data_IF_719317865604
#
_entry.id   IF_719317865604
#
_cell.length_a   1.000
_cell.length_b   1.000
_cell.length_c   1.000
_cell.angle_alpha   90.00
_cell.angle_beta   90.00
_cell.angle_gamma   90.00
#
_symmetry.space_group_name_H-M   'P 1'
#
loop_
_entity.id
_entity.type
_entity.pdbx_description
1 polymer ?
#
# COMPACT_ATOMS: atom_id res chain seq x y z
N UNK A 1 -32.20 -69.86 -28.05
CA UNK A 1 -30.81 -70.22 -27.93
C UNK A 1 -30.02 -68.47 -27.74
N UNK A 2 -30.13 -67.93 -26.50
CA UNK A 2 -29.77 -66.88 -26.50
C UNK A 2 -29.11 -66.49 -25.01
N UNK A 3 -27.94 -66.58 -24.65
CA UNK A 3 -27.16 -66.75 -23.40
C UNK A 3 -27.61 -65.64 -22.31
N UNK A 4 -27.67 -65.95 -21.21
CA UNK A 4 -27.89 -65.33 -20.13
C UNK A 4 -27.04 -64.90 -19.39
N UNK A 5 -25.94 -64.22 -19.62
CA UNK A 5 -25.13 -63.36 -18.33
C UNK A 5 -25.32 -63.18 -16.89
N UNK A 6 -24.99 -63.52 -16.07
CA UNK A 6 -24.77 -63.86 -14.80
C UNK A 6 -24.32 -62.06 -14.11
N UNK A 7 -25.28 -61.67 -13.44
CA UNK A 7 -24.90 -60.87 -12.45
C UNK A 7 -23.98 -60.87 -11.65
N UNK A 8 -23.50 -60.18 -10.90
CA UNK A 8 -22.58 -60.40 -9.55
C UNK A 8 -23.43 -60.14 -8.37
N UNK A 9 -23.73 -60.87 -7.13
CA UNK A 9 -23.95 -60.47 -5.95
C UNK A 9 -23.95 -59.54 -5.20
N UNK A 10 -24.55 -58.74 -4.42
CA UNK A 10 -23.92 -57.90 -3.67
C UNK A 10 -23.33 -58.34 -2.63
N UNK A 11 -22.32 -57.38 -2.32
CA UNK A 11 -21.32 -57.97 -0.74
C UNK A 11 -21.83 -57.46 0.77
N UNK A 12 -22.23 -58.43 1.18
CA UNK A 12 -21.88 -58.88 2.30
C UNK A 12 -21.08 -57.82 3.52
N UNK A 13 -22.33 -57.06 4.37
CA UNK A 13 -21.49 -55.79 5.19
C UNK A 13 -20.51 -57.13 6.71
N UNK A 14 -19.42 -56.22 7.19
CA UNK A 14 -18.77 -57.28 8.06
C UNK A 14 -19.54 -57.20 9.09
N UNK A 15 -19.20 -57.86 9.76
CA UNK A 15 -19.70 -58.36 11.48
C UNK A 15 -19.26 -57.43 12.08
N UNK A 16 -19.44 -56.83 13.22
CA UNK A 16 -19.10 -56.12 13.95
C UNK A 16 -18.86 -57.01 15.66
N UNK A 17 -18.71 -58.11 15.67
CA UNK A 17 -18.68 -58.50 16.96
C UNK A 17 -17.63 -59.55 16.90
N UNK A 18 -16.77 -59.25 16.35
CA UNK A 18 -14.87 -60.66 15.75
C UNK A 18 -14.01 -59.13 16.77
N UNK A 19 -13.72 -60.11 18.03
CA UNK A 19 -12.67 -59.20 18.64
C UNK A 19 -11.28 -59.55 18.14
N UNK A 20 -9.98 -58.85 18.15
CA UNK A 20 -8.52 -59.41 17.53
C UNK A 20 -8.21 -60.20 18.79
N UNK A 21 -7.98 -61.42 17.54
CA UNK A 21 -6.77 -62.63 19.00
C UNK A 21 -5.38 -62.10 19.21
N UNK A 22 -5.31 -61.98 20.63
CA UNK A 22 -3.71 -61.59 20.82
C UNK A 22 -2.32 -62.46 20.88
N UNK A 23 -2.07 -62.80 19.69
CA UNK A 23 -1.34 -63.58 20.04
C UNK A 23 0.04 -63.77 18.74
N UNK A 24 0.12 -62.65 18.41
CA UNK A 24 1.46 -62.64 16.79
C UNK A 24 2.56 -61.81 17.15
N UNK A 25 3.40 -62.32 18.41
CA UNK A 25 4.52 -61.76 18.41
C UNK A 25 5.56 -61.94 17.98
N UNK A 26 6.24 -61.35 16.63
CA UNK A 26 7.10 -61.18 16.19
C UNK A 26 7.76 -60.30 16.06
N UNK A 27 8.86 -60.61 16.83
CA UNK A 27 10.37 -59.97 16.64
C UNK A 27 10.94 -59.19 15.29
N UNK A 28 10.79 -57.75 15.39
CA UNK A 28 11.51 -57.42 14.16
C UNK A 28 12.45 -56.03 14.79
N UNK A 29 13.62 -56.65 14.99
CA UNK A 29 14.70 -55.61 15.63
C UNK A 29 15.06 -54.34 14.22
N UNK A 30 14.33 -53.14 14.37
CA UNK A 30 14.68 -52.22 13.17
C UNK A 30 14.58 -51.02 13.94
N UNK A 31 16.14 -50.42 14.63
CA UNK A 31 16.86 -49.47 14.82
C UNK A 31 16.59 -48.39 13.82
N UNK A 32 15.35 -47.84 13.77
CA UNK A 32 15.11 -46.30 12.72
C UNK A 32 15.90 -45.53 13.98
N UNK A 33 16.76 -45.07 13.64
CA UNK A 33 17.48 -43.83 14.28
C UNK A 33 16.69 -42.69 13.66
N UNK A 34 15.71 -41.96 14.67
CA UNK A 34 15.01 -40.65 14.24
C UNK A 34 15.92 -39.53 14.17
N UNK A 35 16.39 -39.36 13.71
CA UNK A 35 17.59 -37.99 13.61
C UNK A 35 16.68 -37.15 13.40
N UNK A 36 15.92 -36.81 14.73
CA UNK A 36 15.40 -35.89 15.38
C UNK A 36 16.75 -34.44 14.75
N UNK A 37 17.03 -34.37 13.46
CA UNK A 37 17.19 -32.91 13.24
C UNK A 37 16.38 -31.99 13.49
N UNK A 38 16.86 -31.49 14.74
CA UNK A 38 16.31 -29.97 14.79
C UNK A 38 17.15 -28.60 13.85
N UNK A 39 16.21 -28.94 12.48
CA UNK A 39 15.86 -28.01 11.75
C UNK A 39 15.45 -26.80 12.34
N UNK A 40 15.94 -25.53 12.82
CA UNK A 40 15.66 -24.57 13.38
C UNK A 40 14.99 -23.85 12.09
N UNK A 41 13.55 -23.90 12.62
CA UNK A 41 12.37 -23.81 11.27
C UNK A 41 12.18 -21.99 11.50
N UNK A 42 12.83 -21.18 10.32
CA UNK A 42 12.87 -20.29 10.79
C UNK A 42 11.30 -19.73 10.75
N UNK A 43 10.98 -18.78 11.77
CA UNK A 43 9.87 -18.08 12.00
C UNK A 43 8.94 -18.30 10.35
N UNK A 44 7.62 -18.11 10.10
CA UNK A 44 7.07 -17.78 9.18
C UNK A 44 7.14 -16.67 8.21
N UNK A 45 7.49 -15.53 8.99
CA UNK A 45 7.92 -14.14 8.38
C UNK A 45 9.03 -13.96 8.22
N UNK A 46 10.28 -15.00 8.66
CA UNK A 46 11.10 -14.73 8.13
C UNK A 46 11.86 -15.95 6.74
N UNK A 47 10.40 -16.93 6.33
CA UNK A 47 10.99 -17.53 5.36
C UNK A 47 11.30 -17.28 4.12
N UNK A 48 10.66 -16.30 3.85
CA UNK A 48 10.91 -15.06 1.84
C UNK A 48 12.75 -15.04 2.21
N UNK A 49 13.36 -14.72 3.00
CA UNK A 49 14.57 -14.63 3.64
C UNK A 49 15.85 -14.92 2.96
N UNK A 50 15.39 -16.69 2.80
CA UNK A 50 15.99 -17.93 2.22
C UNK A 50 16.20 -17.37 0.67
N UNK A 51 15.48 -17.09 0.11
CA UNK A 51 15.68 -16.61 -1.42
C UNK A 51 16.22 -15.77 -1.92
N UNK A 52 17.47 -15.30 -2.18
CA UNK A 52 19.12 -14.08 -2.51
C UNK A 52 17.92 -13.45 -3.13
N UNK A 53 17.15 -13.71 -4.48
CA UNK A 53 16.37 -12.56 -5.13
C UNK A 53 15.37 -12.11 -4.41
N UNK A 54 14.71 -12.71 -3.38
CA UNK A 54 14.21 -11.91 -3.01
C UNK A 54 14.47 -10.85 -1.53
N UNK A 55 15.95 -11.33 -1.23
CA UNK A 55 16.62 -10.41 0.25
C UNK A 55 17.02 -9.05 -1.04
N UNK A 56 17.40 -9.40 -2.28
CA UNK A 56 17.90 -8.16 -2.92
C UNK A 56 17.07 -7.10 -3.36
N UNK A 57 15.66 -7.84 -3.91
CA UNK A 57 14.50 -7.21 -3.77
C UNK A 57 14.23 -6.03 -2.31
N UNK A 58 14.57 -6.83 -1.32
CA UNK A 58 13.67 -6.11 -0.03
C UNK A 58 14.76 -5.07 0.30
N UNK A 59 16.26 -5.30 -0.32
CA UNK A 59 17.33 -4.58 0.05
C UNK A 59 16.83 -3.01 -0.71
N UNK A 60 16.27 -3.82 -2.08
CA UNK A 60 16.56 -2.09 -2.78
C UNK A 60 15.01 -1.72 -2.68
N UNK A 61 13.92 -1.97 -2.25
CA UNK A 61 12.92 -1.32 -1.89
C UNK A 61 12.98 -0.68 -0.70
N UNK A 62 13.88 -1.23 0.30
CA UNK A 62 14.00 -0.56 1.98
C UNK A 62 14.93 0.33 0.98
N UNK A 63 16.15 0.51 0.39
CA UNK A 63 16.59 1.72 -0.08
C UNK A 63 15.84 2.64 -0.72
N UNK A 64 15.23 2.57 -1.56
CA UNK A 64 14.46 2.77 -2.43
C UNK A 64 12.99 3.82 -1.41
N UNK A 65 12.39 3.16 -0.37
CA UNK A 65 11.57 4.28 0.72
C UNK A 65 12.34 5.03 1.01
N UNK A 66 13.41 4.42 2.18
CA UNK A 66 14.44 5.69 2.53
C UNK A 66 14.59 6.46 1.92
N UNK A 67 15.28 6.59 0.47
CA UNK A 67 15.42 7.89 -0.07
C UNK A 67 14.08 8.30 -0.82
N UNK A 68 12.92 7.79 -0.81
CA UNK A 68 11.79 8.79 -1.10
C UNK A 68 11.21 9.46 0.26
N UNK A 69 11.62 8.86 1.11
CA UNK A 69 11.68 9.80 2.84
C UNK A 69 12.08 10.58 3.11
N UNK A 70 13.73 10.40 2.56
CA UNK A 70 14.45 11.62 2.46
C UNK A 70 14.67 12.79 1.36
N UNK A 71 13.91 12.45 0.38
CA UNK A 71 12.93 13.29 -1.00
C UNK A 71 12.47 14.16 -0.55
N UNK A 72 11.28 13.54 0.52
CA UNK A 72 9.82 14.18 0.79
C UNK A 72 10.41 15.40 1.89
N UNK A 73 11.15 14.96 3.13
CA UNK A 73 12.07 16.21 3.64
C UNK A 73 12.55 17.20 3.32
N UNK A 74 13.47 17.17 2.50
CA UNK A 74 14.58 17.52 1.64
C UNK A 74 13.73 18.73 0.38
N UNK A 75 12.86 17.94 -0.08
CA UNK A 75 11.79 19.50 -0.56
C UNK A 75 11.28 20.28 -0.05
N UNK A 76 10.60 19.54 0.35
CA UNK A 76 9.89 21.00 1.63
C UNK A 76 11.40 21.93 2.04
N UNK A 77 12.26 21.53 2.18
CA UNK A 77 12.91 22.59 3.15
C UNK A 77 14.01 23.40 2.00
N UNK A 78 14.04 22.36 0.67
CA UNK A 78 14.72 23.34 -0.23
C UNK A 78 13.44 24.11 -1.50
N UNK A 79 12.18 24.00 -0.65
CA UNK A 79 11.24 25.03 -1.31
C UNK A 79 11.30 26.39 -0.24
N UNK A 80 11.19 25.97 1.21
CA UNK A 80 11.33 26.97 2.06
C UNK A 80 12.69 27.51 1.68
N UNK A 81 14.02 27.67 1.52
CA UNK A 81 15.08 27.73 1.37
C UNK A 81 15.38 28.84 0.13
N UNK A 82 14.28 28.21 -1.17
CA UNK A 82 14.07 29.76 -2.08
C UNK A 82 13.43 30.59 -1.93
N UNK A 83 12.83 30.89 -0.48
CA UNK A 83 11.93 31.76 -0.08
C UNK A 83 10.63 31.52 -0.16
N UNK A 84 10.07 30.34 -0.64
CA UNK A 84 8.91 29.95 -0.88
C UNK A 84 7.93 29.38 -0.18
N UNK A 85 6.55 30.25 0.27
CA UNK A 85 5.70 29.74 1.20
C UNK A 85 4.79 28.17 0.70
N UNK A 86 3.47 28.03 1.75
CA UNK A 86 2.67 27.35 1.36
C UNK A 86 2.25 26.97 -0.20
N UNK A 87 1.82 28.11 -0.89
CA UNK A 87 1.54 28.07 -1.93
C UNK A 87 2.36 27.37 -2.94
N UNK A 88 3.86 27.79 -3.09
CA UNK A 88 4.83 27.24 -3.61
C UNK A 88 5.04 25.90 -3.02
N UNK A 89 5.14 25.25 -2.63
CA UNK A 89 4.98 23.84 -1.86
C UNK A 89 3.76 23.39 -2.42
N UNK A 90 2.77 23.85 -2.27
CA UNK A 90 1.27 23.13 -2.80
C UNK A 90 1.50 23.10 -4.45
N UNK A 91 2.76 23.85 -5.16
CA UNK A 91 2.64 23.58 -6.30
C UNK A 91 3.45 22.32 -6.79
N UNK A 92 4.61 22.32 -6.27
CA UNK A 92 5.64 21.16 -6.27
C UNK A 92 4.75 19.98 -5.91
N UNK A 93 4.23 19.86 -4.46
CA UNK A 93 3.00 18.79 -4.18
C UNK A 93 2.47 18.26 -4.78
N UNK A 94 1.65 19.21 -5.18
CA UNK A 94 0.27 18.66 -6.41
C UNK A 94 0.83 18.16 -7.84
N UNK A 95 1.95 18.78 -8.14
CA UNK A 95 2.94 18.84 -9.57
C UNK A 95 3.67 16.87 -9.60
N UNK A 96 3.61 16.14 -8.60
CA UNK A 96 4.13 15.08 -7.46
C UNK A 96 3.18 14.54 -7.73
N UNK A 97 1.95 14.54 -7.34
CA UNK A 97 0.42 13.44 -6.94
C UNK A 97 -0.44 13.76 -8.77
N UNK A 98 -0.03 15.02 -9.53
CA UNK A 98 -0.61 15.09 -10.80
C UNK A 98 -0.24 14.38 -11.55
N UNK A 99 1.66 13.97 -11.59
CA UNK A 99 2.26 12.67 -12.42
C UNK A 99 1.94 11.53 -12.04
N UNK A 100 2.06 11.45 -10.68
CA UNK A 100 1.30 9.81 -10.22
C UNK A 100 -0.24 9.51 -10.80
N UNK A 101 -0.83 10.25 -10.73
CA UNK A 101 -2.37 10.46 -11.20
C UNK A 101 -2.41 10.07 -12.76
N UNK A 102 -1.68 10.71 -13.60
CA UNK A 102 -1.43 10.61 -14.91
C UNK A 102 -1.41 9.34 -15.35
N UNK A 103 0.16 8.94 -14.64
CA UNK A 103 0.94 7.82 -15.06
C UNK A 103 0.56 6.57 -14.51
N UNK A 104 -0.54 6.49 -13.68
CA UNK A 104 -1.15 5.37 -13.05
C UNK A 104 -2.24 4.24 -13.96
N UNK A 105 -2.54 4.73 -14.63
CA UNK A 105 -2.95 3.94 -16.09
C UNK A 105 -2.16 3.36 -16.90
N UNK A 106 -0.85 4.18 -17.09
CA UNK A 106 -0.06 3.49 -18.12
C UNK A 106 0.77 2.69 -17.11
N UNK A 107 0.82 3.05 -16.01
CA UNK A 107 1.60 2.47 -15.09
C UNK A 107 1.19 0.70 -15.38
N UNK A 108 0.27 0.66 -15.03
CA UNK A 108 -0.79 -0.43 -14.78
C UNK A 108 -0.38 -1.46 -16.04
N UNK A 109 -0.59 -0.77 -17.48
CA UNK A 109 -0.35 -1.53 -18.63
C UNK A 109 0.96 -2.26 -18.97
N UNK A 110 1.95 -1.11 -18.57
CA UNK A 110 3.14 -1.19 -18.81
C UNK A 110 3.80 -2.12 -17.85
N UNK A 111 3.48 -2.83 -16.96
CA UNK A 111 3.68 -3.90 -15.97
C UNK A 111 3.63 -4.90 -16.83
N UNK A 112 2.32 -5.25 -17.23
CA UNK A 112 1.59 -6.59 -18.45
C UNK A 112 2.69 -7.04 -19.00
N UNK A 113 2.81 -5.86 -19.90
CA UNK A 113 3.96 -5.89 -20.98
C UNK A 113 5.04 -5.67 -21.13
N UNK A 114 5.60 -5.30 -20.21
CA UNK A 114 7.74 -4.86 -20.48
C UNK A 114 7.93 -5.77 -19.00
N UNK A 115 9.01 -6.71 -19.04
CA UNK A 115 9.95 -7.43 -18.04
C UNK A 115 9.66 -6.33 -17.01
N UNK A 116 9.04 -7.00 -15.78
CA UNK A 116 8.90 -6.67 -14.50
C UNK A 116 10.18 -5.31 -13.64
N UNK A 117 11.54 -6.68 -13.73
CA UNK A 117 12.76 -6.14 -13.76
C UNK A 117 13.33 -4.86 -14.67
N UNK A 118 13.10 -4.61 -15.58
CA UNK A 118 13.44 -3.55 -16.20
C UNK A 118 12.24 -2.37 -16.10
N UNK A 119 11.32 -2.90 -15.90
CA UNK A 119 10.68 -1.48 -15.03
C UNK A 119 10.92 -0.50 -14.03
N UNK A 120 11.31 -1.98 -13.06
CA UNK A 120 11.96 -1.73 -11.66
C UNK A 120 13.05 -0.66 -11.66
N UNK A 121 14.20 -1.11 -12.90
CA UNK A 121 15.44 -0.30 -13.06
C UNK A 121 15.47 1.26 -13.49
N UNK A 122 14.17 1.37 -14.27
CA UNK A 122 13.65 1.91 -15.31
C UNK A 122 13.61 3.33 -14.04
N UNK A 123 12.43 2.79 -13.55
CA UNK A 123 11.96 3.94 -11.97
C UNK A 123 13.19 4.35 -11.37
N UNK A 124 14.06 3.61 -11.09
CA UNK A 124 15.01 4.13 -9.95
C UNK A 124 15.93 4.38 -10.95
N UNK A 125 16.33 4.29 -12.19
CA UNK A 125 17.28 5.40 -13.05
C UNK A 125 16.28 6.62 -12.87
N UNK A 126 14.99 6.66 -13.46
CA UNK A 126 14.75 8.23 -13.85
C UNK A 126 14.66 8.84 -12.60
N UNK A 127 15.03 8.16 -10.97
CA UNK A 127 14.65 9.02 -9.83
C UNK A 127 15.73 9.13 -9.39
N UNK A 128 16.91 8.54 -9.92
CA UNK A 128 18.14 9.11 -9.85
C UNK A 128 18.40 10.17 -10.55
N UNK A 129 18.47 10.37 -11.63
CA UNK A 129 18.38 11.22 -12.60
C UNK A 129 18.08 12.80 -11.72
N UNK A 130 16.15 12.81 -11.67
CA UNK A 130 15.95 13.34 -11.82
C UNK A 130 16.31 14.29 -10.06
N UNK A 131 16.43 12.95 -9.32
CA UNK A 131 17.30 14.04 -8.05
C UNK A 131 18.61 14.36 -7.65
N UNK A 132 19.83 13.70 -8.87
CA UNK A 132 20.78 14.46 -9.19
C UNK A 132 20.52 15.91 -9.80
N UNK A 133 19.61 16.05 -10.74
CA UNK A 133 19.34 16.97 -11.67
C UNK A 133 19.13 18.23 -10.40
N UNK A 134 17.91 17.99 -9.34
CA UNK A 134 17.61 18.77 -8.50
C UNK A 134 19.06 18.94 -7.66
N UNK A 135 19.78 18.29 -7.12
CA UNK A 135 21.36 18.47 -6.49
C UNK A 135 21.78 19.36 -7.62
N UNK A 136 22.09 19.16 -8.21
CA UNK A 136 23.38 19.42 -9.48
C UNK A 136 22.72 21.43 -9.44
N UNK A 137 21.19 21.67 -9.70
CA UNK A 137 20.80 22.84 -9.55
C UNK A 137 21.02 23.82 -8.07
N UNK A 138 20.59 22.91 -7.38
CA UNK A 138 20.62 23.33 -6.35
C UNK A 138 22.16 23.66 -5.72
N UNK A 139 23.23 22.95 -5.82
CA UNK A 139 24.87 23.54 -5.54
C UNK A 139 25.24 24.66 -6.74
N UNK A 140 24.41 25.03 -7.56
CA UNK A 140 25.17 25.97 -9.06
C UNK A 140 23.78 27.17 -8.55
N UNK A 141 22.92 27.06 -7.51
CA UNK A 141 22.74 28.66 -7.08
C UNK A 141 21.48 28.71 -8.55
N UNK A 142 20.85 27.92 -9.40
CA UNK A 142 20.16 28.14 -10.51
C UNK A 142 18.73 27.51 -10.18
N UNK A 143 18.58 26.41 -8.89
CA UNK A 143 17.45 25.48 -8.24
C UNK A 143 16.21 26.72 -8.18
N UNK A 144 15.02 26.72 -9.01
CA UNK A 144 13.61 27.66 -8.85
C UNK A 144 12.86 26.47 -8.37
N UNK A 145 11.60 26.95 -8.47
CA UNK A 145 10.20 26.22 -7.35
C UNK A 145 10.09 25.33 -8.74
N UNK A 146 9.54 26.08 -10.06
CA UNK A 146 8.93 25.53 -11.12
C UNK A 146 10.36 23.75 -11.30
N UNK A 147 11.33 24.55 -11.50
CA UNK A 147 12.37 23.44 -11.47
C UNK A 147 11.89 21.90 -10.10
N UNK A 148 11.55 21.90 -9.80
CA UNK A 148 11.11 21.57 -8.28
C UNK A 148 10.02 21.02 -8.91
N UNK A 149 9.22 21.53 -9.14
CA UNK A 149 7.67 21.11 -9.50
C UNK A 149 7.56 19.90 -11.17
N UNK A 150 8.39 20.58 -11.99
CA UNK A 150 8.62 19.97 -12.78
C UNK A 150 9.41 18.38 -12.65
N UNK A 151 10.40 18.57 -11.66
CA UNK A 151 11.64 16.98 -11.13
C UNK A 151 10.56 16.37 -10.53
N UNK A 152 9.47 16.88 -9.71
CA UNK A 152 8.35 15.97 -8.74
C UNK A 152 7.22 15.89 -9.22
N UNK A 153 7.31 16.35 -10.62
CA UNK A 153 6.29 15.60 -11.62
C UNK A 153 6.81 14.33 -11.67
N UNK A 154 7.98 14.19 -12.56
CA UNK A 154 8.87 13.15 -13.09
C UNK A 154 8.66 12.09 -11.99
N UNK A 155 8.91 12.67 -10.65
CA UNK A 155 9.49 11.53 -9.63
C UNK A 155 8.52 10.40 -9.53
N UNK A 156 6.52 11.67 -8.96
CA UNK A 156 5.64 11.02 -8.79
C UNK A 156 5.36 10.48 -10.19
N UNK A 157 5.52 10.57 -11.32
CA UNK A 157 5.26 9.50 -12.79
C UNK A 157 5.84 8.74 -12.55
N UNK A 158 6.97 8.06 -11.85
CA UNK A 158 7.89 7.29 -11.92
C UNK A 158 7.27 6.34 -10.86
N UNK A 159 6.85 7.00 -9.84
CA UNK A 159 6.06 6.12 -8.79
C UNK A 159 4.91 5.52 -8.86
N UNK A 160 4.12 5.75 -10.10
CA UNK A 160 2.77 5.22 -11.08
C UNK A 160 3.43 3.29 -11.58
N UNK A 161 4.54 3.38 -11.78
CA UNK A 161 5.18 2.13 -12.22
C UNK A 161 5.97 1.23 -11.38
N UNK A 162 5.64 1.59 -9.99
CA UNK A 162 6.92 0.58 -9.18
C UNK A 162 5.98 0.32 -8.56
N UNK A 163 4.77 0.42 -7.87
CA UNK A 163 4.15 -0.38 -7.06
C UNK A 163 3.98 -1.76 -8.03
N UNK A 164 3.05 -1.87 -9.17
CA UNK A 164 2.52 -2.88 -10.22
C UNK A 164 3.60 -3.53 -10.84
N UNK A 165 4.69 -2.88 -10.91
CA UNK A 165 6.04 -4.31 -11.32
C UNK A 165 6.33 -4.82 -10.31
N UNK A 166 6.75 -3.98 -8.84
CA UNK A 166 7.00 -4.74 -7.60
C UNK A 166 6.01 -5.91 -6.96
N UNK A 167 4.65 -5.70 -7.15
CA UNK A 167 3.95 -6.56 -6.97
C UNK A 167 3.34 -7.93 -7.83
N UNK A 168 3.64 -7.69 -9.18
CA UNK A 168 3.98 -8.17 -10.11
C UNK A 168 5.04 -9.44 -10.31
N UNK A 169 6.39 -9.06 -9.83
CA UNK A 169 7.55 -9.40 -9.43
C UNK A 169 7.44 -10.35 -8.51
N UNK A 170 6.35 -10.00 -7.73
CA UNK A 170 6.94 -10.92 -6.29
C UNK A 170 6.38 -12.82 -5.87
N UNK A 171 5.26 -12.79 -6.65
CA UNK A 171 5.09 -14.15 -7.05
C UNK A 171 6.09 -15.10 -8.10
N UNK A 172 6.66 -13.99 -9.03
CA UNK A 172 8.11 -14.98 -9.48
C UNK A 172 9.04 -15.05 -8.92
N UNK A 173 9.15 -14.55 -7.49
CA UNK A 173 10.82 -15.02 -6.69
C UNK A 173 10.18 -16.06 -5.78
N UNK A 174 8.90 -16.02 -4.86
CA UNK A 174 8.62 -16.72 -4.25
C UNK A 174 7.05 -17.88 -4.58
N UNK A 175 7.33 -18.86 -3.08
CA UNK A 175 6.18 -20.15 -3.33
C UNK A 175 4.75 -18.75 -2.62
N UNK A 176 3.80 -19.27 -3.54
CA UNK A 176 2.35 -18.81 -3.00
C UNK A 176 2.38 -18.90 -1.32
N UNK A 177 2.63 -19.70 -0.68
CA UNK A 177 2.59 -20.02 0.95
C UNK A 177 3.96 -19.03 1.59
N UNK A 178 4.19 -17.98 0.54
CA UNK A 178 5.53 -17.57 1.66
C UNK A 178 5.12 -15.38 1.27
N UNK A 179 4.26 -15.56 0.14
CA UNK A 179 3.79 -14.03 -0.17
C UNK A 179 3.19 -13.36 0.94
N UNK A 180 2.16 -14.19 1.86
CA UNK A 180 1.24 -13.46 2.74
C UNK A 180 2.87 -12.69 3.84
N UNK A 181 3.90 -13.24 3.89
CA UNK A 181 5.20 -13.32 4.65
C UNK A 181 5.70 -11.63 4.19
N UNK A 182 6.07 -11.87 2.77
CA UNK A 182 6.61 -11.03 2.40
C UNK A 182 5.45 -9.50 2.11
N UNK A 183 4.69 -9.80 1.71
CA UNK A 183 3.72 -8.85 1.70
C UNK A 183 3.64 -7.94 3.63
N UNK A 184 3.66 -8.47 4.12
CA UNK A 184 4.28 -7.82 5.53
C UNK A 184 5.24 -7.32 6.08
N UNK A 185 6.73 -8.01 5.29
CA UNK A 185 7.42 -6.90 5.39
C UNK A 185 7.22 -5.97 4.60
N UNK A 186 6.63 -5.82 3.29
CA UNK A 186 7.12 -4.07 2.68
C UNK A 186 5.87 -3.50 3.83
N UNK A 187 4.15 -4.22 4.31
CA UNK A 187 3.62 -2.81 5.04
C UNK A 187 4.59 -2.35 6.28
N UNK A 188 5.18 -3.25 6.77
CA UNK A 188 5.92 -3.08 7.99
C UNK A 188 7.66 -1.77 7.50
N UNK A 189 7.94 -2.34 6.62
CA UNK A 189 9.07 -1.65 5.30
C UNK A 189 8.41 -0.22 5.46
N UNK A 190 7.77 0.15 4.62
CA UNK A 190 7.33 1.46 3.89
C UNK A 190 6.78 2.75 4.99
N UNK A 191 6.34 2.60 6.00
CA UNK A 191 6.27 3.63 7.37
C UNK A 191 7.66 4.11 7.90
N UNK A 192 8.30 2.79 8.42
CA UNK A 192 9.16 2.93 9.09
C UNK A 192 10.83 3.90 7.97
N UNK A 193 10.82 3.29 6.80
CA UNK A 193 11.68 3.94 6.09
C UNK A 193 11.51 4.59 5.33
N UNK A 194 10.05 5.18 5.38
CA UNK A 194 9.52 6.21 4.12
C UNK A 194 9.44 7.77 5.30
N UNK A 195 8.42 7.00 6.30
CA UNK A 195 8.12 8.26 7.33
C UNK A 195 9.11 8.06 8.41
N UNK A 196 9.69 7.22 9.28
CA UNK A 196 10.81 7.84 10.05
C UNK A 196 12.01 7.71 9.33
N UNK A 197 12.64 6.98 9.22
CA UNK A 197 14.21 7.12 8.72
C UNK A 197 14.48 7.43 7.93
N UNK A 198 13.73 7.55 6.70
CA UNK A 198 14.27 8.47 6.13
C UNK A 198 13.84 10.39 6.11
N UNK A 199 13.14 10.87 6.69
CA UNK A 199 13.09 11.87 6.85
C UNK A 199 14.06 12.47 8.36
N UNK A 200 14.17 11.35 9.27
CA UNK A 200 14.70 11.41 10.21
C UNK A 200 16.37 11.84 9.69
N UNK A 201 17.02 11.01 9.04
CA UNK A 201 18.51 11.48 8.12
C UNK A 201 17.94 12.53 7.50
N UNK A 202 17.33 13.01 6.67
CA UNK A 202 17.04 14.25 6.25
C UNK A 202 17.17 15.43 6.94
N UNK A 203 15.87 15.79 8.31
CA UNK A 203 16.15 16.51 9.34
C UNK A 203 17.41 16.95 9.86
N UNK A 204 18.41 15.89 9.68
CA UNK A 204 19.90 15.93 10.62
C UNK A 204 20.76 16.63 9.38
N UNK A 205 20.63 16.29 7.98
CA UNK A 205 21.43 16.29 7.45
C UNK A 205 21.10 18.23 6.63
N UNK A 206 20.01 18.36 6.40
CA UNK A 206 19.38 19.79 6.16
C UNK A 206 19.12 20.84 7.48
N UNK A 207 19.34 20.18 8.76
CA UNK A 207 19.77 20.88 10.09
C UNK A 207 20.95 21.38 10.11
N UNK A 208 22.62 20.38 9.70
CA UNK A 208 23.66 20.57 9.77
C UNK A 208 24.27 21.22 8.43
N UNK A 209 24.01 20.89 7.61
CA UNK A 209 24.18 21.73 6.27
C UNK A 209 23.11 22.58 5.32
N UNK A 210 23.35 22.18 4.52
CA UNK A 210 22.20 22.90 3.27
C UNK A 210 20.79 21.94 2.69
N UNK A 211 19.50 22.44 2.45
CA UNK A 211 18.92 22.27 2.03
C UNK A 211 19.41 20.22 0.60
N UNK A 212 19.95 21.31 -0.15
CA UNK A 212 20.47 20.23 -1.09
C UNK A 212 21.38 19.26 -0.54
N UNK A 213 21.89 19.34 0.49
CA UNK A 213 22.56 17.99 0.77
C UNK A 213 21.56 16.69 1.48
N UNK A 214 20.35 17.03 1.58
CA UNK A 214 19.21 16.44 1.42
C UNK A 214 18.50 15.52 -0.05
N UNK A 215 18.69 16.57 -0.79
CA UNK A 215 18.45 16.26 -2.28
C UNK A 215 20.01 15.13 -2.85
N UNK A 216 20.87 15.50 -2.38
CA UNK A 216 22.34 14.28 -2.71
C UNK A 216 21.86 13.50 -1.90
N UNK A 217 21.58 13.32 -0.73
CA UNK A 217 21.44 12.12 -0.05
C UNK A 217 20.08 11.15 -0.54
N UNK A 218 19.09 11.67 -0.61
CA UNK A 218 18.28 10.87 -1.94
C UNK A 218 18.46 10.21 -3.19
N UNK A 219 19.01 11.38 -4.13
CA UNK A 219 19.91 10.58 -5.36
C UNK A 219 20.63 9.39 -4.98
N UNK A 220 21.82 9.18 -3.80
CA UNK A 220 22.44 8.44 -3.42
C UNK A 220 21.60 7.28 -2.58
N UNK A 221 20.68 7.57 -2.02
CA UNK A 221 19.70 6.67 -1.67
C UNK A 221 18.86 5.36 -2.88
N UNK A 222 18.69 6.28 -3.76
CA UNK A 222 18.03 5.65 -5.18
C UNK A 222 18.91 4.98 -6.34
N UNK A 223 20.46 5.74 -5.75
CA UNK A 223 21.28 4.87 -6.96
C UNK A 223 22.06 3.27 -6.10
N UNK A 224 21.49 3.56 -4.26
CA UNK A 224 21.60 2.54 -3.72
C UNK A 224 20.71 1.55 -3.63
N UNK A 225 19.56 1.69 -3.91
CA UNK A 225 18.44 1.01 -4.15
C UNK A 225 18.56 -0.16 -5.51
N UNK A 226 18.85 0.79 -6.72
CA UNK A 226 19.32 0.43 -8.02
C UNK A 226 20.19 -0.71 -8.12
N UNK A 227 21.37 -0.73 -6.99
CA UNK A 227 22.90 -1.96 -7.65
C UNK A 227 21.97 -3.31 -6.86
N UNK A 228 21.22 -3.71 -5.52
CA UNK A 228 20.60 -4.87 -5.73
C UNK A 228 20.07 -5.34 -7.01
N UNK A 229 18.91 -4.25 -7.43
CA UNK A 229 18.20 -4.89 -8.82
C UNK A 229 19.25 -5.44 -10.07
N UNK A 230 20.12 -4.62 -10.36
CA UNK A 230 21.17 -5.42 -11.11
C UNK A 230 21.49 -7.00 -10.88
N UNK A 231 21.59 -7.22 -9.41
CA UNK A 231 22.09 -8.32 -9.63
C UNK A 231 20.48 -9.62 -9.47
N UNK A 232 19.66 -8.91 -9.58
CA UNK A 232 18.80 -9.89 -9.17
C UNK A 232 18.03 -10.62 -10.83
N UNK A 233 18.46 -12.22 -10.59
CA UNK A 233 18.25 -13.27 -11.30
C UNK A 233 17.06 -13.70 -11.69
N UNK A 234 16.40 -12.97 -13.02
CA UNK A 234 14.95 -13.71 -13.30
C UNK A 234 14.96 -14.64 -14.27
N UNK A 235 14.92 -15.70 -13.78
CA UNK A 235 14.95 -16.84 -15.09
C UNK A 235 13.81 -16.36 -16.16
N UNK A 236 14.29 -16.57 -17.59
CA UNK A 236 13.77 -16.18 -18.86
C UNK A 236 12.63 -16.78 -18.59
N UNK A 237 11.07 -16.39 -19.40
CA UNK A 237 10.39 -17.25 -19.12
C UNK A 237 9.69 -18.39 -20.08
N UNK A 238 10.62 -19.39 -19.80
CA UNK A 238 11.18 -20.50 -20.56
C UNK A 238 11.36 -22.15 -19.98
N UNK A 239 10.58 -21.86 -18.70
CA UNK A 239 10.44 -22.70 -18.00
C UNK A 239 8.76 -23.50 -18.82
N UNK A 240 8.57 -24.47 -19.46
CA UNK A 240 7.93 -25.03 -20.25
C UNK A 240 6.78 -25.54 -19.17
N UNK A 241 5.46 -25.12 -19.50
CA UNK A 241 4.76 -25.83 -18.64
C UNK A 241 4.30 -27.79 -19.42
N UNK A 242 5.40 -28.07 -19.03
CA UNK A 242 5.64 -29.40 -19.64
C UNK A 242 5.36 -30.38 -18.15
N UNK A 243 5.24 -30.15 -17.13
CA UNK A 243 5.21 -31.50 -16.02
C UNK A 243 3.68 -31.60 -15.48
N UNK A 244 2.35 -30.57 -16.03
CA UNK A 244 1.25 -31.10 -15.74
C UNK A 244 0.62 -31.83 -17.14
N UNK A 245 1.41 -32.72 -17.57
CA UNK A 245 0.94 -33.84 -18.56
C UNK A 245 0.75 -35.29 -17.80
N UNK A 246 0.91 -35.15 -16.07
CA UNK A 246 0.66 -36.62 -15.41
C UNK A 246 -1.20 -36.82 -14.96
N UNK A 247 -1.89 -35.54 -15.38
CA UNK A 247 -3.19 -35.86 -15.53
C UNK A 247 -3.80 -36.62 -16.83
N UNK A 248 -4.50 -37.96 -16.13
CA UNK A 248 -5.02 -38.72 -17.76
C UNK A 248 -6.20 -38.01 -18.72
N UNK A 249 -5.84 -37.56 -19.90
CA UNK A 249 -6.75 -36.77 -20.78
C UNK A 249 -7.48 -38.38 -21.32
N UNK A 250 -8.87 -37.85 -20.40
CA UNK A 250 -10.28 -38.19 -21.22
C UNK A 250 -10.07 -37.75 -22.51
N UNK A 251 -9.93 -38.63 -23.23
CA UNK A 251 -10.66 -38.43 -24.67
C UNK A 251 -11.56 -38.29 -25.08
N UNK A 252 -12.17 -36.88 -25.68
CA UNK A 252 -13.32 -36.40 -26.09
C UNK A 252 -13.24 -36.17 -27.62
N UNK A 253 -14.22 -36.86 -28.16
CA UNK A 253 -14.03 -36.27 -29.49
C UNK A 253 -14.75 -35.26 -29.65
N UNK A 254 -14.07 -34.77 -31.21
CA UNK A 254 -14.56 -34.27 -32.04
C UNK A 254 -15.59 -32.80 -31.96
N UNK A 255 -15.65 -31.66 -32.13
CA UNK A 255 -16.65 -30.63 -32.74
C UNK A 255 -16.93 -29.50 -31.57
N UNK A 256 -16.36 -28.29 -31.71
CA UNK A 256 -16.68 -27.31 -32.18
C UNK A 256 -15.70 -25.99 -31.91
N UNK A 257 -15.27 -25.65 -33.15
CA UNK A 257 -14.26 -24.29 -33.32
C UNK A 257 -15.07 -23.15 -33.09
N UNK A 258 -14.38 -22.50 -32.03
CA UNK A 258 -14.76 -20.80 -31.87
C UNK A 258 -15.78 -20.52 -30.63
N UNK A 259 -15.69 -20.01 -30.12
CA UNK A 259 -14.83 -18.47 -30.12
C UNK A 259 -14.67 -18.35 -28.98
N UNK A 260 -13.15 -18.55 -28.60
CA UNK A 260 -12.59 -17.72 -27.37
C UNK A 260 -11.87 -16.66 -27.59
N UNK A 261 -11.92 -16.08 -28.56
CA UNK A 261 -11.75 -14.34 -28.91
C UNK A 261 -13.16 -13.72 -28.70
N UNK A 262 -14.22 -13.49 -28.80
CA UNK A 262 -15.36 -12.96 -27.98
C UNK A 262 -15.56 -12.96 -26.81
N UNK A 263 -14.90 -13.42 -25.69
CA UNK A 263 -14.57 -13.30 -24.43
C UNK A 263 -13.91 -12.14 -23.73
N UNK A 264 -12.72 -11.61 -25.02
CA UNK A 264 -11.92 -10.82 -24.69
C UNK A 264 -12.07 -9.06 -25.27
N UNK A 265 -13.23 -9.13 -26.09
CA UNK A 265 -13.85 -7.97 -25.97
C UNK A 265 -14.81 -7.43 -25.13
N UNK A 266 -15.50 -7.94 -23.78
CA UNK A 266 -15.86 -7.00 -22.86
C UNK A 266 -14.69 -5.42 -22.69
N UNK A 267 -16.05 -4.33 -23.15
CA UNK A 267 -14.82 -3.42 -23.51
C UNK A 267 -14.74 -2.57 -21.98
N UNK A 268 -13.36 -2.45 -21.57
CA UNK A 268 -12.78 -1.66 -20.22
C UNK A 268 -13.91 -0.75 -19.66
N UNK A 269 -14.43 -0.22 -20.80
CA UNK A 269 -15.37 0.76 -20.30
C UNK A 269 -16.66 0.34 -19.75
N UNK A 270 -17.42 -1.35 -20.65
CA UNK A 270 -18.44 -1.86 -19.45
C UNK A 270 -17.88 -2.46 -18.61
N UNK A 271 -16.86 -3.19 -17.86
CA UNK A 271 -16.26 -3.49 -16.71
C UNK A 271 -16.52 -2.46 -15.88
N UNK A 272 -15.90 -1.17 -16.19
CA UNK A 272 -15.99 0.13 -15.36
C UNK A 272 -17.26 0.30 -14.86
N UNK A 273 -18.28 0.29 -16.13
CA UNK A 273 -19.61 0.86 -15.98
C UNK A 273 -20.27 -0.19 -15.27
N UNK A 274 -19.67 -1.50 -14.95
CA UNK A 274 -20.68 -2.43 -13.92
C UNK A 274 -20.09 -2.52 -12.78
N UNK A 275 -18.80 -1.81 -12.10
CA UNK A 275 -17.94 -1.62 -11.22
C UNK A 275 -18.85 -0.10 -10.73
N UNK A 276 -18.82 0.63 -11.45
CA UNK A 276 -19.63 2.04 -11.06
C UNK A 276 -20.95 1.71 -10.59
N UNK A 277 -21.36 0.52 -10.96
CA UNK A 277 -23.04 0.43 -11.37
C UNK A 277 -23.05 -0.17 -9.77
N UNK A 278 -22.70 -1.37 -9.66
CA UNK A 278 -22.36 -2.08 -8.03
C UNK A 278 -21.82 -1.03 -7.33
N UNK A 279 -20.97 0.03 -6.82
CA UNK A 279 -20.77 0.86 -5.94
C UNK A 279 -22.06 2.16 -5.46
N UNK A 280 -23.01 2.81 -6.83
CA UNK A 280 -24.24 3.43 -6.91
C UNK A 280 -25.43 2.12 -6.15
N UNK A 281 -25.43 1.38 -5.73
CA UNK A 281 -26.59 0.30 -6.14
C UNK A 281 -25.88 -0.02 -4.12
N UNK A 282 -25.12 -0.40 -3.76
CA UNK A 282 -24.28 -0.78 -2.71
C UNK A 282 -24.31 0.61 -1.54
N UNK A 283 -25.23 0.97 -1.10
CA UNK A 283 -24.80 1.56 0.43
C UNK A 283 -24.02 2.08 1.20
N UNK A 284 -23.41 0.88 1.59
CA UNK A 284 -22.37 0.91 2.70
C UNK A 284 -20.77 1.50 1.71
N UNK A 285 -21.13 0.73 0.66
CA UNK A 285 -19.80 1.72 -0.29
C UNK A 285 -19.68 2.50 -0.41
N UNK A 286 -21.05 2.92 -1.35
CA UNK A 286 -20.92 4.13 -1.49
C UNK A 286 -20.84 5.61 -0.46
N UNK A 287 -21.42 5.04 0.86
CA UNK A 287 -20.70 6.26 2.18
C UNK A 287 -19.89 6.41 2.36
N UNK A 288 -19.12 5.10 2.15
CA UNK A 288 -17.43 4.94 2.80
C UNK A 288 -16.81 5.63 1.49
N UNK A 289 -16.84 5.32 0.19
CA UNK A 289 -16.20 6.20 -1.04
C UNK A 289 -16.56 7.60 -0.95
N UNK A 290 -18.11 7.75 -0.94
CA UNK A 290 -17.84 9.55 -0.50
C UNK A 290 -17.22 10.24 0.35
N UNK A 291 -17.32 9.30 1.44
CA UNK A 291 -16.28 9.73 2.97
C UNK A 291 -15.17 9.99 2.35
N UNK A 292 -14.60 8.97 1.98
CA UNK A 292 -12.96 8.91 1.67
C UNK A 292 -12.81 10.23 0.85
N UNK A 293 -13.67 9.93 -0.32
CA UNK A 293 -13.49 11.57 -1.14
C UNK A 293 -13.20 12.42 -0.53
N UNK A 294 -14.05 12.96 -0.16
CA UNK A 294 -14.02 14.15 1.22
C UNK A 294 -12.77 14.32 2.18
N UNK A 295 -12.60 13.13 2.94
CA UNK A 295 -11.17 13.07 3.55
C UNK A 295 -10.57 13.61 3.11
N UNK A 296 -10.27 12.69 2.34
CA UNK A 296 -8.68 12.94 1.62
C UNK A 296 -8.46 14.45 0.90
N UNK A 297 -9.75 15.28 0.89
CA UNK A 297 -9.75 16.44 0.17
C UNK A 297 -9.31 17.42 1.15
N UNK A 298 -10.19 17.06 2.44
CA UNK A 298 -9.77 17.55 4.03
C UNK A 298 -8.58 17.44 4.76
N UNK A 299 -7.53 16.45 4.47
CA UNK A 299 -6.43 16.01 5.05
C UNK A 299 -5.21 15.83 4.44
N UNK A 300 -4.88 15.48 3.23
CA UNK A 300 -3.75 15.26 2.67
C UNK A 300 -3.08 16.29 2.39
N UNK A 301 -3.95 17.67 1.80
CA UNK A 301 -3.29 18.82 1.63
C UNK A 301 -2.39 19.14 2.69
N UNK A 302 -3.31 19.66 3.87
CA UNK A 302 -3.24 20.02 5.30
C UNK A 302 -1.65 19.27 5.61
N UNK A 303 -1.82 18.01 5.39
CA UNK A 303 -0.85 17.33 6.29
C UNK A 303 0.79 17.25 5.35
N UNK A 304 0.18 17.51 3.75
CA UNK A 304 1.82 17.06 3.32
C UNK A 304 1.99 18.80 2.77
N UNK A 305 1.16 20.07 3.01
CA UNK A 305 1.65 21.00 2.41
C UNK A 305 1.73 21.80 3.83
N UNK A 306 0.70 21.79 5.06
CA UNK A 306 1.07 22.99 5.58
C UNK A 306 1.65 22.40 7.20
N UNK A 307 1.84 21.19 7.35
CA UNK A 307 2.83 20.94 8.65
C UNK A 307 3.56 21.00 8.96
N UNK A 308 4.66 21.51 7.70
CA UNK A 308 6.01 21.74 7.86
C UNK A 308 5.81 23.40 8.23
N UNK A 309 5.31 24.35 7.60
CA UNK A 309 4.93 25.19 8.25
C UNK A 309 4.70 25.53 9.22
N UNK A 310 3.30 24.39 10.08
CA UNK A 310 3.02 24.75 11.62
C UNK A 310 3.73 24.34 12.33
N UNK A 311 4.88 23.52 12.04
CA UNK A 311 5.94 23.77 12.68
C UNK A 311 7.35 24.52 13.09
N UNK A 312 7.71 24.92 12.00
CA UNK A 312 8.53 25.95 11.35
C UNK A 312 7.75 27.43 12.46
N UNK A 313 6.75 27.87 12.25
CA UNK A 313 6.26 29.08 12.23
C UNK A 313 5.98 29.45 13.69
N UNK A 314 4.98 28.09 13.96
CA UNK A 314 4.52 27.94 15.53
C UNK A 314 5.28 27.40 16.58
N UNK A 315 5.94 26.36 16.36
CA UNK A 315 6.61 25.77 17.04
C UNK A 315 8.12 25.94 17.27
N UNK A 316 8.85 26.86 16.48
CA UNK A 316 10.05 27.42 16.10
C UNK A 316 10.55 26.09 15.75
N UNK A 317 10.51 24.94 15.28
CA UNK A 317 10.58 23.46 15.30
C UNK A 317 11.47 24.03 13.42
N UNK A 318 12.71 23.50 13.45
CA UNK A 318 13.29 23.24 12.33
C UNK A 318 13.24 21.94 10.99
N UNK A 319 14.16 21.31 10.37
CA UNK A 319 13.83 19.89 9.63
C UNK A 319 14.33 19.06 10.96
N UNK A 320 14.66 18.70 11.57
CA UNK A 320 14.49 17.94 12.86
C UNK A 320 13.31 17.90 13.44
N UNK A 321 12.81 19.22 13.80
CA UNK A 321 11.58 19.22 14.46
C UNK A 321 10.29 18.35 13.46
N UNK A 322 10.15 18.66 12.18
CA UNK A 322 9.49 18.01 11.05
C UNK A 322 9.74 16.80 11.20
N UNK A 323 10.79 16.12 11.37
CA UNK A 323 11.27 15.06 11.15
C UNK A 323 10.76 14.23 12.26
N UNK A 324 10.48 14.93 13.31
CA UNK A 324 9.77 14.26 14.33
C UNK A 324 8.49 13.98 14.65
N UNK A 325 7.71 15.00 14.01
CA UNK A 325 6.49 15.03 13.73
C UNK A 325 6.12 13.84 12.91
N UNK A 326 6.69 13.81 11.59
CA UNK A 326 7.07 12.85 10.80
C UNK A 326 6.52 11.14 11.24
N UNK A 327 7.43 10.91 11.60
CA UNK A 327 8.01 10.24 12.47
C UNK A 327 7.06 9.15 13.56
N UNK A 328 6.70 10.18 14.16
CA UNK A 328 5.57 9.84 15.17
C UNK A 328 4.39 9.76 14.24
N UNK A 329 3.81 10.37 13.47
CA UNK A 329 3.03 9.83 12.49
C UNK A 329 3.14 8.39 12.01
N UNK A 330 4.29 8.29 11.49
CA UNK A 330 4.92 6.92 10.72
C UNK A 330 4.63 5.71 11.76
N UNK A 331 5.00 5.91 13.00
CA UNK A 331 5.02 4.95 14.48
C UNK A 331 3.72 4.68 14.53
N UNK A 332 2.43 5.72 14.53
CA UNK A 332 1.45 5.64 15.02
C UNK A 332 0.91 5.03 14.22
N UNK A 333 0.91 4.55 12.60
CA UNK A 333 0.38 4.44 11.96
C UNK A 333 0.93 3.04 11.73
N UNK A 334 1.95 2.95 11.94
CA UNK A 334 2.65 1.39 12.07
C UNK A 334 1.72 0.34 13.35
N UNK A 335 1.85 1.14 14.80
CA UNK A 335 1.66 0.26 15.59
C UNK A 335 -0.30 0.56 15.86
N UNK A 336 -1.06 1.67 15.07
CA UNK A 336 -2.34 1.24 14.86
C UNK A 336 -2.57 0.34 13.89
N UNK A 337 -2.11 -0.14 12.61
CA UNK A 337 -2.62 -1.25 11.95
C UNK A 337 -2.09 -2.44 12.73
N UNK A 338 -1.29 -1.94 13.50
CA UNK A 338 -0.97 -3.65 14.27
C UNK A 338 -1.96 -4.24 15.69
N UNK A 339 -2.04 -3.13 15.94
CA UNK A 339 -3.20 -2.67 16.95
C UNK A 339 -4.54 -3.69 16.43
N UNK A 340 -5.04 -2.97 15.33
CA UNK A 340 -6.20 -3.31 15.00
C UNK A 340 -6.48 -4.61 14.37
N UNK A 341 -5.40 -4.96 13.98
CA UNK A 341 -4.92 -6.67 12.81
C UNK A 341 -4.99 -7.65 13.99
N UNK A 342 -4.68 -6.94 15.35
CA UNK A 342 -4.66 -7.94 16.18
C UNK A 342 -5.97 -8.39 17.07
N UNK A 343 -7.00 -7.65 16.73
CA UNK A 343 -8.55 -7.79 17.27
C UNK A 343 -9.17 -8.53 16.38
N UNK A 344 -10.25 -9.08 16.90
CA UNK A 344 -11.49 -9.55 15.99
C UNK A 344 -12.20 -7.67 15.63
N UNK A 345 -12.84 -8.32 14.38
CA UNK A 345 -13.50 -7.28 13.77
C UNK A 345 -14.84 -6.83 14.68
N UNK A 346 -14.89 -5.94 14.69
CA UNK A 346 -16.04 -4.94 15.56
C UNK A 346 -17.61 -5.49 14.94
N UNK A 347 -18.32 -5.55 15.63
CA UNK A 347 -19.75 -5.83 15.34
C UNK A 347 -20.35 -4.25 14.06
N UNK A 348 -19.65 -3.38 14.68
CA UNK A 348 -20.27 -1.84 14.06
C UNK A 348 -18.97 -1.95 13.18
N UNK A 349 -18.64 -2.35 12.52
CA UNK A 349 -17.33 -2.70 12.17
C UNK A 349 -17.46 -0.89 10.94
N UNK A 350 -18.35 -0.60 10.29
CA UNK A 350 -18.56 0.25 8.92
C UNK A 350 -18.24 1.68 10.09
N UNK A 351 -19.37 1.35 10.88
CA UNK A 351 -19.12 2.73 11.86
C UNK A 351 -18.18 3.36 12.88
N UNK A 352 -17.30 2.08 13.41
CA UNK A 352 -15.98 1.76 13.78
C UNK A 352 -14.87 2.50 12.96
N UNK A 353 -14.63 1.82 11.89
CA UNK A 353 -13.85 2.67 10.48
C UNK A 353 -14.13 3.75 10.38
N UNK A 354 -15.52 4.19 10.63
CA UNK A 354 -15.55 6.16 10.31
C UNK A 354 -15.06 7.12 10.95
N UNK A 355 -15.83 6.15 12.23
CA UNK A 355 -15.11 7.23 13.36
C UNK A 355 -13.73 6.80 13.64
N UNK A 356 -12.95 6.19 13.22
CA UNK A 356 -11.42 6.36 13.56
C UNK A 356 -10.72 6.61 12.47
N UNK A 357 -11.56 7.16 11.03
CA UNK A 357 -10.87 8.04 9.84
C UNK A 357 -11.65 9.91 10.40
N UNK A 358 -12.77 9.87 11.01
CA UNK A 358 -13.52 11.22 11.36
C UNK A 358 -12.96 11.44 12.46
N UNK A 359 -13.31 11.04 13.65
CA UNK A 359 -12.99 11.14 14.66
C UNK A 359 -11.83 11.15 15.41
N UNK A 360 -10.37 10.65 14.55
CA UNK A 360 -9.22 9.98 14.86
C UNK A 360 -8.37 11.11 13.65
N UNK A 361 -9.21 12.42 12.82
CA UNK A 361 -8.54 13.63 12.15
C UNK A 361 -8.37 14.49 13.48
N UNK A 362 -9.84 14.37 14.89
CA UNK A 362 -9.21 15.77 15.74
C UNK A 362 -7.81 15.81 16.07
N UNK A 363 -6.98 15.22 16.43
CA UNK A 363 -5.90 15.91 16.98
C UNK A 363 -5.25 16.26 15.75
N UNK A 364 -5.73 16.45 14.69
CA UNK A 364 -4.79 17.60 13.96
C UNK A 364 -5.37 18.92 14.36
N UNK A 365 -6.67 18.99 14.81
CA UNK A 365 -6.39 20.82 15.44
C UNK A 365 -5.58 21.28 16.46
N UNK A 366 -4.68 20.15 16.96
CA UNK A 366 -3.82 20.54 17.69
C UNK A 366 -2.43 20.84 17.32
N UNK A 367 -2.57 20.68 15.79
CA UNK A 367 -1.26 21.00 14.98
C UNK A 367 -1.48 22.52 14.28
N UNK A 368 -2.82 23.07 14.26
CA UNK A 368 -2.92 24.15 14.28
C UNK A 368 -2.93 25.36 15.51
N UNK A 369 -3.47 24.65 16.77
CA UNK A 369 -3.35 25.54 18.00
C UNK A 369 -2.02 25.46 18.74
N UNK A 370 -1.44 23.75 18.99
CA UNK A 370 -0.30 24.36 19.80
C UNK A 370 1.20 25.06 19.21
N UNK A 371 2.12 25.39 20.06
CA UNK A 371 3.28 25.69 19.70
C UNK A 371 4.18 24.70 20.57
N UNK A 372 3.98 23.92 20.55
CA UNK A 372 4.73 22.76 21.25
C UNK A 372 5.03 21.48 20.41
N UNK A 373 6.54 21.02 20.05
CA UNK A 373 6.64 20.29 18.91
C UNK A 373 6.08 18.47 19.83
N UNK A 374 6.33 18.05 20.77
CA UNK A 374 5.56 17.10 21.82
C UNK A 374 4.26 16.91 21.47
N UNK A 375 4.19 18.00 21.55
CA UNK A 375 2.03 17.89 21.04
C UNK A 375 1.63 17.57 19.70
N UNK A 376 2.65 18.43 18.79
CA UNK A 376 1.99 18.11 17.52
C UNK A 376 2.56 16.75 17.11
N UNK A 377 3.77 16.24 17.51
CA UNK A 377 4.30 14.67 17.41
C UNK A 377 3.15 13.71 18.16
N UNK A 378 2.94 14.45 19.32
CA UNK A 378 1.49 13.25 19.77
C UNK A 378 0.23 13.20 19.14
N UNK A 379 -0.33 14.05 18.28
CA UNK A 379 -1.42 14.56 17.64
C UNK A 379 -1.31 13.76 16.43
N UNK A 380 0.18 14.16 15.86
CA UNK A 380 0.50 12.96 14.58
C UNK A 380 0.47 11.96 14.67
N UNK A 381 0.95 11.08 15.44
CA UNK A 381 0.89 9.72 16.37
C UNK A 381 -0.53 9.18 16.05
N UNK A 382 -1.71 9.84 16.91
CA UNK A 382 -2.82 9.86 16.74
C UNK A 382 -3.86 9.49 15.65
N UNK A 383 -3.50 10.93 14.74
CA UNK A 383 -3.60 10.51 13.67
C UNK A 383 -3.25 9.23 12.77
N UNK A 384 -2.09 9.36 12.55
CA UNK A 384 -1.45 8.02 12.09
C UNK A 384 -2.06 7.10 12.24
N UNK A 385 -2.24 6.18 13.59
CA UNK A 385 -3.03 4.99 14.32
C UNK A 385 -4.43 5.10 13.84
N UNK A 386 -4.82 5.57 13.93
CA UNK A 386 -6.24 5.86 13.83
C UNK A 386 -6.65 5.71 12.21
N UNK A 387 -5.53 6.64 11.39
CA UNK A 387 -5.86 6.70 10.11
C UNK A 387 -5.14 4.95 9.43
N UNK A 388 -4.25 4.27 10.05
CA UNK A 388 -3.72 3.32 9.07
C UNK A 388 -4.64 2.33 9.82
N UNK A 389 -5.27 2.32 11.23
CA UNK A 389 -6.02 1.42 11.44
C UNK A 389 -7.68 1.02 10.78
N UNK A 390 -8.14 1.97 10.65
CA UNK A 390 -9.47 2.19 9.76
C UNK A 390 -9.08 2.01 8.29
N UNK A 391 -7.70 1.91 7.73
CA UNK A 391 -7.19 1.25 6.74
C UNK A 391 -7.31 -0.17 6.57
N UNK A 392 -6.87 -0.74 7.77
CA UNK A 392 -6.97 -2.44 8.25
C UNK A 392 -8.33 -2.48 7.91
N UNK A 393 -9.76 -1.91 8.23
CA UNK A 393 -10.95 -2.51 8.69
C UNK A 393 -11.21 -2.52 7.13
N UNK A 394 -10.87 -1.36 6.09
CA UNK A 394 -11.36 -0.82 4.64
C UNK A 394 -11.04 -1.92 4.40
N UNK A 395 -9.58 -2.23 3.85
CA UNK A 395 -9.48 -3.72 3.23
C UNK A 395 -9.74 -4.92 3.34
N UNK A 396 -10.07 -5.37 5.09
CA UNK A 396 -11.21 -6.55 5.27
C UNK A 396 -12.60 -6.57 4.59
N UNK A 397 -12.88 -5.25 4.67
CA UNK A 397 -14.48 -5.21 3.96
C UNK A 397 -15.05 -5.74 2.60
N UNK A 398 -13.89 -4.72 2.06
CA UNK A 398 -13.88 -4.83 0.66
C UNK A 398 -13.54 -6.65 0.46
N UNK A 399 -12.55 -6.87 1.01
CA UNK A 399 -12.22 -8.43 0.41
C UNK A 399 -13.29 -9.97 0.63
N UNK A 400 -14.46 -9.48 2.06
CA UNK A 400 -15.43 -10.28 2.56
C UNK A 400 -16.93 -9.45 2.14
N UNK A 401 -17.01 -8.52 1.85
CA UNK A 401 -18.15 -8.18 1.26
C UNK A 401 -18.89 -7.63 -0.24
N UNK A 402 -18.02 -7.70 -0.85
CA UNK A 402 -17.52 -7.51 -2.61
C UNK A 402 -17.52 -8.33 -3.43
N UNK A 403 -18.35 -9.34 -4.26
CA UNK A 403 -18.38 -10.66 -4.83
C UNK A 403 -16.81 -10.87 -5.52
N UNK A 404 -16.15 -11.70 -5.32
CA UNK A 404 -15.10 -12.06 -5.77
C UNK A 404 -14.90 -11.88 -7.18
N UNK A 405 -15.64 -12.01 -8.14
CA UNK A 405 -15.63 -11.51 -9.32
C UNK A 405 -15.67 -9.59 -9.47
N UNK A 406 -16.71 -8.99 -8.80
CA UNK A 406 -16.11 -7.62 -8.68
C UNK A 406 -15.05 -7.34 -8.18
N UNK A 407 -14.36 -7.54 -7.03
CA UNK A 407 -13.27 -7.39 -6.11
C UNK A 407 -12.43 -6.59 -6.82
N UNK A 408 -11.76 -6.96 -7.76
CA UNK A 408 -10.97 -5.83 -8.89
C UNK A 408 -11.47 -4.76 -9.27
N UNK A 409 -12.45 -4.84 -10.16
CA UNK A 409 -13.12 -3.65 -10.43
C UNK A 409 -13.41 -2.78 -9.73
N UNK A 410 -14.00 -3.11 -8.20
CA UNK A 410 -14.40 -2.59 -6.89
C UNK A 410 -13.15 -1.87 -6.48
N UNK A 411 -11.91 -2.69 -6.29
CA UNK A 411 -10.75 -2.20 -5.95
C UNK A 411 -9.76 -0.92 -6.94
N UNK A 412 -9.82 -1.36 -7.68
CA UNK A 412 -9.35 -0.31 -9.26
C UNK A 412 -10.44 1.08 -8.72
N UNK A 413 -11.32 0.83 -8.57
CA UNK A 413 -12.42 2.49 -8.86
C UNK A 413 -11.98 2.84 -7.23
N UNK A 414 -11.83 2.00 -6.27
CA UNK A 414 -11.44 2.49 -5.03
C UNK A 414 -10.41 3.49 -5.08
N UNK A 415 -9.53 2.97 -5.40
CA UNK A 415 -7.78 3.47 -5.64
C UNK A 415 -7.80 4.56 -6.63
N UNK A 416 -8.83 4.77 -7.65
CA UNK A 416 -8.72 6.10 -8.83
C UNK A 416 -9.43 7.33 -7.90
N UNK A 417 -10.51 6.50 -7.07
CA UNK A 417 -11.46 7.73 -6.30
C UNK A 417 -10.52 8.04 -5.06
N UNK A 418 -9.67 7.69 -4.46
CA UNK A 418 -9.39 7.94 -3.51
C UNK A 418 -7.80 8.46 -4.06
N UNK A 419 -7.14 8.58 -4.89
CA UNK A 419 -6.16 8.80 -5.93
C UNK A 419 -6.36 10.16 -6.19
N UNK A 420 -7.76 10.49 -7.18
CA UNK A 420 -8.32 11.54 -8.00
C UNK A 420 -8.24 12.94 -7.54
N UNK A 421 -8.70 12.96 -6.49
CA UNK A 421 -8.31 14.28 -5.04
C UNK A 421 -7.00 14.61 -4.46
N UNK A 422 -6.20 13.61 -4.33
CA UNK A 422 -4.80 13.98 -4.01
C UNK A 422 -4.29 15.06 -4.46
N UNK A 423 -4.14 15.49 -5.83
CA UNK A 423 -3.50 16.35 -6.65
C UNK A 423 -4.47 17.74 -6.07
N UNK A 424 -5.89 17.40 -6.52
CA UNK A 424 -6.90 19.13 -5.64
C UNK A 424 -6.19 18.91 -4.48
N UNK A 425 -6.79 18.41 -3.09
CA UNK A 425 -6.23 18.67 -1.94
C UNK A 425 -4.73 19.14 -1.97
N UNK A 426 -3.57 18.85 -2.45
CA UNK A 426 -2.72 19.80 -1.78
C UNK A 426 -2.35 20.86 -3.12
N UNK A 427 -2.98 21.21 -4.51
CA UNK A 427 -3.09 22.50 -5.35
C UNK A 427 -3.37 23.34 -3.72
N UNK A 428 -4.54 22.79 -3.28
CA UNK A 428 -5.72 23.74 -2.85
C UNK A 428 -5.07 24.00 -0.97
N UNK A 429 -4.76 23.70 -0.42
CA UNK A 429 -3.86 23.62 0.81
C UNK A 429 -3.24 24.85 0.78
N UNK A 430 -2.23 25.08 0.22
CA UNK A 430 -1.35 26.45 0.12
C UNK A 430 -2.09 27.72 0.19
N UNK A 431 -3.11 28.14 -1.01
CA UNK A 431 -3.79 28.58 -1.11
C UNK A 431 -5.07 29.09 -0.15
N UNK A 432 -5.73 28.19 -0.15
CA UNK A 432 -6.27 28.08 1.58
C UNK A 432 -5.59 28.54 3.17
N UNK A 433 -4.38 28.20 3.15
CA UNK A 433 -3.91 28.24 4.13
C UNK A 433 -3.21 29.65 4.34
N UNK A 434 -3.33 30.43 3.32
CA UNK A 434 -2.39 31.85 3.09
C UNK A 434 -3.99 32.65 3.30
N UNK A 435 -5.23 32.30 2.68
CA UNK A 435 -6.21 32.80 2.82
C UNK A 435 -6.90 32.98 4.36
N UNK A 436 -6.89 31.56 4.86
CA UNK A 436 -7.71 31.60 5.62
C UNK A 436 -6.84 31.19 7.50
N UNK A 437 -5.61 31.27 7.07
CA UNK A 437 -4.59 30.99 8.01
C UNK A 437 -4.46 29.33 8.05
N UNK A 438 -2.95 29.04 8.36
CA UNK A 438 -2.66 27.85 8.76
C UNK A 438 -3.41 27.07 10.07
N UNK A 439 -3.84 27.63 11.11
CA UNK A 439 -4.70 27.16 12.11
C UNK A 439 -5.52 27.00 11.92
N UNK A 440 -6.55 28.02 11.56
CA UNK A 440 -7.59 27.23 10.48
C UNK A 440 -8.06 26.49 10.06
N UNK A 441 -6.97 26.45 9.18
CA UNK A 441 -6.99 25.43 8.18
C UNK A 441 -7.09 23.50 8.73
N UNK A 442 -5.86 23.44 10.09
CA UNK A 442 -5.91 22.51 10.41
C UNK A 442 -7.12 22.23 11.46
N UNK A 443 -8.23 23.07 11.81
CA UNK A 443 -9.13 22.89 13.00
C UNK A 443 -10.21 22.70 11.81
N UNK A 444 -10.16 23.32 10.58
CA UNK A 444 -11.07 22.98 10.03
C UNK A 444 -10.75 21.28 9.25
N UNK A 445 -9.53 20.57 8.91
CA UNK A 445 -9.20 19.83 8.91
C UNK A 445 -9.41 18.71 10.07
N UNK A 446 -9.13 18.98 10.82
CA UNK A 446 -9.74 18.10 12.06
C UNK A 446 -10.88 18.03 12.65
N UNK A 447 -11.70 18.86 12.46
CA UNK A 447 -13.05 19.06 12.74
C UNK A 447 -14.00 18.44 12.10
N UNK A 448 -14.19 18.75 10.52
CA UNK A 448 -14.90 18.49 9.70
C UNK A 448 -15.49 16.73 9.19
N UNK A 449 -14.25 16.19 9.26
CA UNK A 449 -14.21 14.68 9.14
C UNK A 449 -15.44 14.11 10.14
N UNK A 450 -15.17 14.01 11.06
CA UNK A 450 -15.83 13.66 12.34
C UNK A 450 -17.66 14.29 12.03
N UNK A 451 -17.74 15.69 11.74
CA UNK A 451 -19.03 15.97 10.98
C UNK A 451 -19.47 14.69 9.98
N UNK A 452 -18.59 14.59 8.80
CA UNK A 452 -19.10 13.87 7.37
C UNK A 452 -19.32 12.32 8.23
N UNK A 453 -18.32 12.17 8.70
CA UNK A 453 -18.46 10.37 9.44
C UNK A 453 -19.91 10.70 10.15
N UNK A 454 -20.56 11.64 10.68
CA UNK A 454 -21.81 10.82 11.47
C UNK A 454 -22.68 11.35 10.64
N UNK A 455 -22.61 12.04 9.44
CA UNK A 455 -23.37 12.25 8.43
C UNK A 455 -23.40 11.20 7.66
N UNK A 456 -22.72 10.45 7.23
CA UNK A 456 -22.28 9.15 6.61
C UNK A 456 -23.32 8.19 7.43
N UNK A 457 -22.60 7.88 8.27
CA UNK A 457 -23.43 6.98 9.57
C UNK A 457 -24.68 6.88 9.49
N UNK A 458 -25.81 8.14 9.45
CA UNK A 458 -26.95 8.62 9.96
C UNK A 458 -27.63 8.88 8.34
N UNK A 459 -27.37 9.23 7.09
CA UNK A 459 -27.74 8.66 6.44
C UNK A 459 -27.90 8.46 5.48
N UNK A 460 -26.80 6.86 5.38
CA UNK A 460 -26.89 5.61 4.92
C UNK A 460 -27.15 4.40 5.96
N UNK A 461 -27.21 5.18 7.24
CA UNK A 461 -27.75 3.93 7.88
C UNK A 461 -26.76 3.19 8.76
N UNK A 462 -25.96 3.26 8.57
CA UNK A 462 -24.99 1.71 8.73
C UNK A 462 -25.07 1.04 9.71
N UNK A 463 -25.65 1.77 10.64
CA UNK A 463 -25.81 0.16 12.07
C UNK A 463 -26.88 -0.61 11.76
N UNK A 464 -27.38 -0.34 10.81
CA UNK A 464 -28.72 -1.22 10.31
C UNK A 464 -27.99 -2.06 9.36
N UNK A 465 -27.48 -1.58 8.49
CA UNK A 465 -26.70 -2.48 7.16
C UNK A 465 -25.79 -3.69 7.90
N UNK A 466 -25.22 -2.72 8.89
CA UNK A 466 -23.89 -3.67 9.85
C UNK A 466 -25.41 -4.96 10.86
N UNK A 467 -26.42 -4.55 11.27
CA UNK A 467 -26.66 -5.76 11.51
C UNK A 467 -27.84 -6.66 10.69
N UNK A 468 -27.81 -6.04 9.38
CA UNK A 468 -28.61 -7.11 8.48
C UNK A 468 -27.22 -8.14 8.02
N UNK A 469 -25.96 -7.47 8.10
CA UNK A 469 -24.83 -8.05 7.30
C UNK A 469 -23.72 -8.43 8.79
N UNK A 470 -23.88 -9.24 9.65
CA UNK A 470 -22.94 -9.56 10.45
C UNK A 470 -21.69 -10.53 10.22
N UNK A 471 -20.73 -9.51 10.32
CA UNK A 471 -19.18 -10.43 9.86
C UNK A 471 -18.74 -11.41 11.19
N UNK A 472 -19.67 -12.70 11.31
CA UNK A 472 -18.92 -13.41 12.02
C UNK A 472 -17.19 -13.92 11.74
N UNK A 473 -16.65 -14.13 13.08
CA UNK A 473 -15.15 -14.31 13.04
C UNK A 473 -15.34 -15.38 12.97
#
# INVERSE_FOLDING_TARGET
>A
MVDVRQQPDPAVPPDPTRRPDPTASGTADGTERTASGTSTRLPRALRPFRHRDYRLLVVSMGASLFASGVWLLAIVWQVIGLGGGPTALSAVTASASAGLLVSVLIGGVAADRLPRRAVLLAVESVRIAAASVATALALTGTLGVWHLAVIAFVIGAAEAFYFPAYSALLPTLLPAGELLAANGVEQTLRPVAMQAAGPALAGVLVGAFVPGAGLLAAAVGYALALLPLLWIRIAPPGGTVADLSGLPTGTDPAGSGAPREEETRRSVLADLREGFAYLLRTGWLSASLAFALLYVLLIIGPIEVLLPFAVRDRADGGPGGYAVVLAAYGVGGALGSIAVASRRLPRRYLTTMLLLWGAGALPLMALGLTTRIWLMATAAFLVGATGAGAMVIWGTLLQRRVPAHLLGRVSSLDFFVSLALMPVSMALAGPIGAAIGIPTTFVVAGALPVVLAVAAIALWRLPRDEAAHPLTT
#
